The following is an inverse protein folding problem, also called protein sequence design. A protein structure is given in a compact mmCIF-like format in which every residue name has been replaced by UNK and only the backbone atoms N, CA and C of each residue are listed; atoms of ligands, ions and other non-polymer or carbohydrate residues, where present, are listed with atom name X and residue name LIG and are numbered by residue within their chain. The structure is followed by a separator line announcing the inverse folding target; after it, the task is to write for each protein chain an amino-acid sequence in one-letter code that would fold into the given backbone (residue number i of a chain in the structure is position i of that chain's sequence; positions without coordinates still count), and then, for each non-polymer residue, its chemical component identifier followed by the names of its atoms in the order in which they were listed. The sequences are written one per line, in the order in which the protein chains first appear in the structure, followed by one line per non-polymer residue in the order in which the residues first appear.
data_IF_991148379332
#
_entry.id   IF_991148379332
#
_cell.length_a   1.000
_cell.length_b   1.000
_cell.length_c   1.000
_cell.angle_alpha   90.00
_cell.angle_beta   90.00
_cell.angle_gamma   90.00
#
_symmetry.space_group_name_H-M   'P 1'
#
loop_
_entity.id
_entity.type
_entity.pdbx_description
1 polymer ?
#
# COMPACT_ATOMS: atom_id res chain seq x y z
N UNK A 1 -28.67 1.78 2.35
CA UNK A 1 -27.15 1.84 2.67
C UNK A 1 -26.69 3.09 2.34
N UNK A 2 -26.19 4.13 3.04
CA UNK A 2 -25.96 5.32 2.80
C UNK A 2 -24.47 5.37 2.50
N UNK A 3 -24.40 6.45 1.13
CA UNK A 3 -23.57 6.54 -0.28
C UNK A 3 -23.21 7.68 0.40
N UNK A 4 -21.66 8.02 -0.18
CA UNK A 4 -20.70 9.07 0.12
C UNK A 4 -21.65 10.22 0.18
N UNK A 5 -22.07 10.27 -0.61
CA UNK A 5 -22.69 11.57 -1.00
C UNK A 5 -24.34 11.86 0.39
N UNK A 6 -24.99 10.49 0.74
CA UNK A 6 -25.59 11.21 1.52
C UNK A 6 -24.95 11.38 2.94
N UNK A 7 -23.58 10.85 3.37
CA UNK A 7 -23.22 11.32 4.19
C UNK A 7 -22.41 12.82 4.21
N UNK A 8 -22.04 13.47 3.06
CA UNK A 8 -21.72 14.54 2.95
C UNK A 8 -22.64 15.36 3.04
N UNK A 9 -23.95 15.03 2.56
CA UNK A 9 -25.08 16.02 2.69
C UNK A 9 -25.52 15.75 4.42
N UNK A 10 -25.32 15.12 4.83
CA UNK A 10 -25.46 15.15 6.74
C UNK A 10 -24.00 15.84 7.10
N UNK A 11 -23.08 16.01 6.75
CA UNK A 11 -22.21 16.89 7.07
C UNK A 11 -22.56 18.26 6.94
N UNK A 12 -22.90 18.86 5.78
CA UNK A 12 -23.08 20.35 5.49
C UNK A 12 -24.39 20.83 6.31
N UNK A 13 -25.00 19.86 6.45
CA UNK A 13 -26.58 20.12 7.14
C UNK A 13 -26.17 21.06 8.38
N UNK A 14 -25.02 20.31 9.07
CA UNK A 14 -24.84 20.60 10.20
C UNK A 14 -23.65 21.60 10.14
N UNK A 15 -23.06 21.94 8.89
CA UNK A 15 -22.55 23.14 8.92
C UNK A 15 -23.16 24.57 8.43
N UNK A 16 -23.32 25.50 9.42
CA UNK A 16 -23.91 26.49 9.40
C UNK A 16 -23.84 27.04 7.98
N UNK A 17 -22.84 27.19 6.62
CA UNK A 17 -23.29 27.66 5.59
C UNK A 17 -23.15 26.70 4.38
N UNK A 18 -24.98 26.90 4.62
CA UNK A 18 -24.95 25.81 3.03
C UNK A 18 -24.67 26.60 1.88
N UNK A 19 -24.18 27.62 1.57
CA UNK A 19 -23.89 27.91 0.46
C UNK A 19 -22.56 28.70 -0.26
N UNK A 20 -21.65 28.15 0.01
CA UNK A 20 -20.49 27.58 0.16
C UNK A 20 -20.61 26.48 -0.79
N UNK A 21 -20.53 26.54 -2.24
CA UNK A 21 -20.65 25.03 -2.87
C UNK A 21 -19.34 24.45 -3.39
N UNK A 22 -18.32 24.97 -3.20
CA UNK A 22 -16.94 24.77 -3.87
C UNK A 22 -15.99 24.23 -2.65
N UNK A 23 -14.86 25.02 -2.29
CA UNK A 23 -13.93 25.08 -1.21
C UNK A 23 -14.61 24.03 -0.02
N UNK A 24 -15.81 24.45 0.25
CA UNK A 24 -16.32 23.60 1.36
C UNK A 24 -16.76 22.31 1.43
N UNK A 25 -17.29 21.56 0.32
CA UNK A 25 -17.73 20.06 0.04
C UNK A 25 -16.47 19.72 -0.38
N UNK A 26 -15.15 20.50 -1.00
CA UNK A 26 -14.51 19.63 -1.17
C UNK A 26 -13.53 18.72 0.09
N UNK A 27 -13.93 20.10 1.20
CA UNK A 27 -13.13 19.76 2.68
C UNK A 27 -13.89 18.66 3.03
N UNK A 28 -14.98 18.81 3.35
CA UNK A 28 -16.19 18.09 3.73
C UNK A 28 -15.93 16.06 3.54
N UNK A 29 -15.76 16.13 1.49
CA UNK A 29 -15.11 14.94 1.42
C UNK A 29 -13.97 14.42 1.54
N UNK A 30 -12.51 15.63 1.55
CA UNK A 30 -11.58 14.99 2.02
C UNK A 30 -11.85 14.45 3.30
N UNK A 31 -12.27 15.31 4.88
CA UNK A 31 -12.35 14.76 5.89
C UNK A 31 -13.26 13.63 5.86
N UNK A 32 -14.34 13.00 5.10
CA UNK A 32 -14.72 12.06 5.15
C UNK A 32 -13.77 10.69 4.89
N UNK A 33 -13.25 11.33 3.70
CA UNK A 33 -12.48 10.03 3.06
C UNK A 33 -11.29 9.59 4.31
N UNK A 34 -10.50 10.88 4.32
CA UNK A 34 -9.34 10.72 5.92
C UNK A 34 -9.61 10.27 6.82
N UNK A 35 -11.05 10.18 7.38
CA UNK A 35 -11.55 9.57 8.68
C UNK A 35 -11.66 8.08 8.27
N UNK A 36 -12.66 7.23 7.30
CA UNK A 36 -12.28 6.59 6.82
C UNK A 36 -10.50 5.25 6.95
N UNK A 37 -9.84 6.41 6.18
CA UNK A 37 -8.44 5.47 5.71
C UNK A 37 -8.07 5.12 7.14
N UNK A 38 -8.09 6.83 8.25
CA UNK A 38 -8.22 6.81 9.32
C UNK A 38 -8.37 5.26 9.99
N UNK A 39 -9.52 5.00 9.96
CA UNK A 39 -9.99 3.96 10.93
C UNK A 39 -9.62 2.65 10.48
N UNK A 40 -9.50 2.22 9.22
CA UNK A 40 -9.77 0.90 8.78
C UNK A 40 -7.79 0.51 8.38
N UNK A 41 -7.35 1.68 8.30
CA UNK A 41 -5.83 1.70 8.55
C UNK A 41 -5.33 1.30 10.22
N UNK A 42 -5.35 2.45 11.27
CA UNK A 42 -5.51 1.97 12.42
C UNK A 42 -5.70 1.08 13.06
N UNK A 43 -6.89 0.66 12.47
CA UNK A 43 -7.81 -0.88 13.54
C UNK A 43 -7.77 -2.16 13.29
N UNK A 44 -7.50 -2.11 11.70
CA UNK A 44 -7.02 -3.70 10.89
C UNK A 44 -8.49 -4.62 10.89
N UNK A 45 -9.48 -3.89 10.93
CA UNK A 45 -10.72 -4.72 10.98
C UNK A 45 -11.02 -6.16 10.30
N UNK A 46 -11.58 -6.86 10.52
CA UNK A 46 -11.84 -8.12 9.84
C UNK A 46 -12.41 -8.55 8.31
N UNK A 47 -13.20 -7.44 7.97
CA UNK A 47 -13.50 -6.91 6.64
C UNK A 47 -12.65 -6.52 6.00
N UNK A 48 -11.34 -6.09 6.05
CA UNK A 48 -10.35 -5.85 5.38
C UNK A 48 -9.41 -6.83 5.16
N UNK A 49 -10.22 -8.08 5.83
CA UNK A 49 -8.91 -8.90 5.31
C UNK A 49 -9.00 -9.91 3.90
N UNK A 50 -7.91 -9.87 3.24
CA UNK A 50 -8.23 -10.87 1.66
C UNK A 50 -8.39 -12.05 2.01
N UNK A 51 -8.84 -12.47 0.85
CA UNK A 51 -8.98 -14.10 0.59
C UNK A 51 -7.59 -13.93 0.88
N UNK A 52 -7.64 -16.14 1.21
CA UNK A 52 -6.08 -16.35 1.23
C UNK A 52 -5.78 -16.59 0.21
N UNK A 53 -4.22 -15.96 0.26
CA UNK A 53 -3.41 -15.35 -1.11
C UNK A 53 -2.26 -16.58 -1.39
N UNK A 54 -1.99 -17.01 -2.82
CA UNK A 54 -0.57 -18.28 -2.58
C UNK A 54 0.78 -17.71 -2.57
N UNK A 55 1.67 -17.78 -2.22
CA UNK A 55 3.44 -17.23 -2.88
C UNK A 55 3.66 -18.41 -3.02
N UNK A 56 4.00 -18.35 -4.16
CA UNK A 56 4.95 -19.61 -4.86
C UNK A 56 6.27 -19.26 -5.10
N UNK A 57 7.44 -20.20 -4.03
CA UNK A 57 8.48 -19.75 -3.85
C UNK A 57 9.46 -20.57 -4.82
N UNK A 58 10.53 -19.76 -5.34
CA UNK A 58 11.78 -20.67 -6.27
C UNK A 58 12.76 -20.56 -5.79
N UNK A 59 13.67 -21.48 -5.77
CA UNK A 59 15.34 -21.82 -5.19
C UNK A 59 15.68 -20.72 -5.57
N UNK A 60 16.56 -20.30 -4.45
CA UNK A 60 17.64 -18.92 -4.54
C UNK A 60 17.01 -17.84 -4.84
N UNK A 61 15.09 -17.97 -5.03
CA UNK A 61 14.75 -16.43 -4.73
C UNK A 61 14.56 -16.23 -3.29
N UNK A 62 14.55 -14.88 -2.55
CA UNK A 62 14.26 -14.72 -1.51
C UNK A 62 12.97 -13.60 -1.55
N UNK A 63 12.90 -12.30 -2.31
CA UNK A 63 11.83 -11.52 -2.59
C UNK A 63 11.16 -11.61 -3.19
N UNK A 64 9.95 -11.03 -3.10
CA UNK A 64 8.63 -11.51 -3.88
C UNK A 64 7.74 -10.32 -3.68
N UNK A 65 7.19 -9.69 -4.55
CA UNK A 65 5.66 -8.86 -4.94
C UNK A 65 4.51 -8.89 -3.80
N UNK A 66 4.00 -8.41 -2.75
CA UNK A 66 2.89 -8.03 -2.44
C UNK A 66 1.89 -7.69 -3.54
N UNK A 67 0.86 -8.15 -3.46
CA UNK A 67 -0.82 -7.03 -4.19
C UNK A 67 -0.39 -5.43 -3.64
N UNK A 68 -0.73 -4.66 -4.64
CA UNK A 68 -0.96 -3.04 -4.55
C UNK A 68 -1.95 -2.77 -3.64
N UNK A 69 -2.89 -3.61 -3.12
CA UNK A 69 -3.71 -3.18 -2.36
C UNK A 69 -3.21 -3.66 -0.60
N UNK A 70 -1.78 -4.17 -0.68
CA UNK A 70 -1.44 -4.64 0.51
C UNK A 70 -1.15 -3.24 2.22
N UNK A 71 -2.09 -4.17 2.98
CA UNK A 71 -1.79 -2.97 4.08
C UNK A 71 -0.03 -3.18 5.23
N UNK A 72 -0.65 -4.34 5.50
CA UNK A 72 -0.01 -5.49 6.56
C UNK A 72 -0.41 -6.53 6.46
N UNK A 73 0.33 -7.49 6.98
CA UNK A 73 0.52 -8.91 6.87
C UNK A 73 0.03 -9.47 8.07
N UNK A 74 -1.39 -10.45 8.12
CA UNK A 74 -1.69 -11.02 9.30
C UNK A 74 -0.87 -12.53 9.25
N UNK A 75 -0.85 -13.38 8.70
CA UNK A 75 0.50 -14.50 8.38
C UNK A 75 0.43 -14.70 7.29
N UNK A 76 1.68 -15.74 7.08
CA UNK A 76 2.66 -16.33 6.42
C UNK A 76 2.14 -17.94 6.58
N UNK A 77 2.07 -18.89 6.23
CA UNK A 77 1.32 -20.58 6.51
C UNK A 77 2.58 -21.36 5.59
N UNK A 78 3.19 -22.09 5.89
CA UNK A 78 3.80 -23.24 5.14
C UNK A 78 2.71 -24.70 5.51
N UNK A 79 1.74 -25.14 4.34
CA UNK A 79 1.12 -26.09 4.44
C UNK A 79 1.90 -27.42 4.41
N UNK A 80 3.04 -27.72 3.95
CA UNK A 80 3.45 -29.02 4.03
C UNK A 80 4.26 -29.11 5.05
N UNK A 81 4.39 -27.62 6.54
CA UNK A 81 5.31 -28.27 7.39
C UNK A 81 4.20 -27.89 8.61
N UNK A 82 3.03 -27.03 7.75
CA UNK A 82 2.13 -27.04 8.89
C UNK A 82 2.42 -25.84 10.01
N UNK A 83 2.97 -25.16 9.60
CA UNK A 83 3.53 -24.11 10.40
C UNK A 83 3.75 -22.84 10.31
N UNK A 84 2.99 -21.86 10.34
CA UNK A 84 3.76 -20.49 10.50
C UNK A 84 4.72 -19.74 10.37
N UNK A 85 5.33 -19.33 9.15
CA UNK A 85 6.49 -18.22 9.27
C UNK A 85 6.59 -17.39 10.17
N UNK A 86 7.47 -16.74 10.87
CA UNK A 86 8.13 -15.35 12.05
C UNK A 86 8.28 -14.74 11.03
N UNK A 87 7.51 -13.75 11.40
CA UNK A 87 8.15 -12.13 11.15
C UNK A 87 9.12 -11.48 11.99
N UNK A 88 10.18 -10.94 11.06
CA UNK A 88 11.20 -10.26 11.85
C UNK A 88 11.45 -8.98 11.46
N UNK A 89 10.86 -7.81 12.83
CA UNK A 89 10.65 -7.03 12.95
C UNK A 89 11.96 -6.00 12.24
N UNK A 90 11.89 -4.90 11.76
CA UNK A 90 12.79 -4.03 11.45
C UNK A 90 14.17 -3.69 12.15
N UNK A 91 13.98 -3.58 13.26
CA UNK A 91 15.24 -3.81 14.31
C UNK A 91 16.26 -4.58 14.79
N UNK A 92 15.22 -6.09 14.59
CA UNK A 92 15.94 -7.35 14.06
C UNK A 92 17.06 -7.73 13.34
N UNK A 93 17.25 -6.55 12.10
CA UNK A 93 18.19 -7.07 10.67
C UNK A 93 19.58 -7.02 11.21
N UNK A 94 20.20 -6.87 11.83
CA UNK A 94 21.45 -6.84 12.07
C UNK A 94 21.77 -8.69 12.89
N UNK A 95 20.59 -8.83 13.78
CA UNK A 95 21.31 -10.00 14.08
C UNK A 95 20.21 -11.19 12.81
N UNK A 96 19.41 -10.89 11.78
CA UNK A 96 18.37 -11.82 11.07
C UNK A 96 19.37 -11.32 9.44
N UNK A 97 20.84 -10.42 9.66
CA UNK A 97 21.90 -10.58 8.28
C UNK A 97 22.84 -11.27 8.43
N UNK A 98 23.02 -12.13 9.77
CA UNK A 98 23.81 -13.30 9.79
C UNK A 98 23.16 -14.17 10.03
N UNK A 99 22.15 -14.33 9.36
CA UNK A 99 21.39 -15.38 9.17
C UNK A 99 20.98 -15.28 7.70
N UNK A 100 21.33 -14.44 6.92
CA UNK A 100 20.37 -14.45 5.58
C UNK A 100 21.49 -15.04 4.46
N UNK A 101 22.34 -15.36 5.14
CA UNK A 101 23.53 -16.65 4.36
C UNK A 101 22.85 -18.34 4.56
N UNK A 102 22.13 -18.32 5.39
CA UNK A 102 21.57 -19.74 6.13
C UNK A 102 21.16 -20.05 4.91
N UNK A 103 21.12 -21.41 4.47
CA UNK A 103 20.32 -22.25 3.37
C UNK A 103 19.89 -22.97 4.05
N UNK A 104 18.57 -23.15 4.18
CA UNK A 104 17.84 -24.41 4.31
C UNK A 104 16.46 -23.74 4.25
N UNK A 105 15.27 -24.73 5.48
CA UNK A 105 13.81 -24.38 5.04
C UNK A 105 13.35 -22.93 6.01
N UNK A 106 12.80 -22.43 4.97
CA UNK A 106 12.34 -20.43 5.10
C UNK A 106 11.36 -20.96 6.49
N UNK A 107 11.65 -20.41 7.65
CA UNK A 107 11.45 -20.22 8.29
C UNK A 107 11.06 -18.58 9.05
N UNK A 108 11.30 -18.01 8.21
CA UNK A 108 11.61 -16.31 8.67
C UNK A 108 10.91 -15.43 6.92
N UNK A 109 10.27 -14.35 7.70
CA UNK A 109 9.91 -13.17 6.72
C UNK A 109 10.17 -12.23 7.49
N UNK A 110 10.13 -10.62 6.72
CA UNK A 110 10.24 -9.68 6.55
C UNK A 110 9.29 -8.96 5.53
N UNK A 111 8.15 -7.89 6.22
CA UNK A 111 7.63 -6.93 5.08
C UNK A 111 8.79 -5.95 4.64
N UNK A 112 9.56 -6.08 3.67
CA UNK A 112 10.31 -4.88 3.12
C UNK A 112 9.28 -3.56 2.54
N UNK A 113 9.41 -2.29 3.33
CA UNK A 113 9.06 -1.31 2.38
C UNK A 113 9.65 -1.00 0.94
N UNK A 114 8.98 -0.49 -0.41
CA UNK A 114 8.81 0.61 -0.90
C UNK A 114 10.22 0.51 -1.63
N UNK A 115 10.31 -0.41 -3.18
CA UNK A 115 10.84 0.09 -3.90
C UNK A 115 10.18 0.45 -5.03
N UNK A 116 10.21 1.72 -5.73
CA UNK A 116 9.61 2.45 -6.84
C UNK A 116 9.61 1.14 -8.08
N UNK A 117 10.16 -0.05 -7.57
CA UNK A 117 9.96 -1.27 -8.86
C UNK A 117 9.30 -2.13 -8.18
N UNK A 118 8.33 -2.93 -9.28
CA UNK A 118 7.54 -3.90 -8.89
C UNK A 118 9.11 -5.25 -9.18
N UNK A 119 10.15 -4.96 -9.51
CA UNK A 119 10.94 -6.33 -10.13
C UNK A 119 12.44 -5.38 -9.91
N UNK A 120 13.30 -6.58 -9.49
CA UNK A 120 14.77 -5.59 -10.37
C UNK A 120 15.50 -6.31 -11.10
N UNK A 121 16.51 -5.68 -12.09
CA UNK A 121 17.19 -6.20 -13.02
C UNK A 121 17.70 -7.52 -12.65
N UNK A 122 17.66 -8.09 -13.67
CA UNK A 122 18.41 -9.98 -13.27
C UNK A 122 20.01 -9.81 -13.05
N UNK A 123 20.23 -8.80 -14.08
CA UNK A 123 21.69 -8.34 -13.94
C UNK A 123 21.63 -7.12 -14.19
N UNK A 124 22.92 -6.42 -14.50
CA UNK A 124 23.71 -4.66 -14.80
C UNK A 124 22.98 -4.53 -15.29
N UNK A 125 22.38 -3.58 -16.42
CA UNK A 125 21.96 -3.42 -17.79
C UNK A 125 21.41 -1.84 -17.82
N UNK A 126 20.62 -1.14 -18.68
CA UNK A 126 20.37 -0.80 -19.59
C UNK A 126 18.91 -0.68 -19.28
N UNK A 127 17.85 0.25 -18.76
CA UNK A 127 16.87 0.63 -18.53
C UNK A 127 16.02 1.28 -19.86
N UNK A 128 14.79 0.95 -19.95
CA UNK A 128 14.20 1.41 -21.33
C UNK A 128 12.83 1.70 -20.74
N UNK A 129 12.33 2.73 -21.52
CA UNK A 129 11.07 3.23 -20.94
C UNK A 129 10.08 3.60 -22.13
N UNK A 130 8.92 2.60 -22.46
CA UNK A 130 7.95 2.43 -23.48
C UNK A 130 6.96 2.56 -22.97
N UNK A 131 6.39 4.11 -23.87
CA UNK A 131 4.96 4.33 -24.27
C UNK A 131 3.74 3.23 -24.30
N UNK A 132 2.67 3.69 -24.73
CA UNK A 132 1.77 1.82 -25.02
C UNK A 132 1.26 3.12 -26.36
N UNK A 133 1.09 2.52 -27.06
CA UNK A 133 0.53 3.02 -28.19
C UNK A 133 0.35 3.97 -29.33
N UNK A 134 2.24 4.08 -29.26
CA UNK A 134 2.79 5.44 -29.61
C UNK A 134 3.10 6.19 -29.04
N UNK A 135 3.61 7.90 -29.65
CA UNK A 135 5.12 8.56 -29.45
C UNK A 135 4.37 9.31 -28.03
N UNK A 136 5.01 9.22 -27.25
CA UNK A 136 5.44 10.73 -25.84
C UNK A 136 5.10 11.69 -26.11
N UNK A 137 5.00 12.68 -25.56
CA UNK A 137 5.29 14.09 -25.87
C UNK A 137 6.79 14.65 -25.37
N UNK A 138 7.33 15.93 -26.23
CA UNK A 138 8.64 15.74 -25.68
C UNK A 138 9.15 16.50 -24.63
N UNK A 139 8.06 17.09 -24.31
CA UNK A 139 8.08 17.59 -22.40
C UNK A 139 8.14 16.49 -21.57
N UNK A 140 8.09 15.22 -21.43
CA UNK A 140 7.95 14.04 -20.46
C UNK A 140 8.86 13.69 -20.67
N UNK A 141 9.32 13.21 -19.56
CA UNK A 141 10.89 12.43 -19.04
C UNK A 141 10.27 11.65 -18.34
N UNK A 142 11.55 10.77 -17.60
CA UNK A 142 11.80 9.80 -16.56
C UNK A 142 12.97 10.22 -15.88
N UNK A 143 13.06 10.06 -14.25
CA UNK A 143 14.31 10.03 -13.61
C UNK A 143 14.22 8.85 -12.97
N UNK A 144 15.44 7.92 -13.16
CA UNK A 144 15.44 6.76 -12.94
C UNK A 144 16.47 7.37 -11.46
N UNK A 145 16.14 6.05 -10.29
CA UNK A 145 17.36 6.59 -9.54
C UNK A 145 17.81 4.82 -9.02
N UNK A 146 19.06 4.68 -8.75
CA UNK A 146 19.62 3.07 -8.09
C UNK A 146 20.25 3.31 -7.88
N UNK A 147 21.15 2.23 -8.41
CA UNK A 147 22.72 1.47 -7.92
C UNK A 147 23.53 1.43 -9.36
N UNK A 148 24.06 2.02 -9.43
CA UNK A 148 24.84 1.31 -11.21
C UNK A 148 25.63 -0.18 -10.75
N UNK A 149 26.02 -0.20 -12.14
CA UNK A 149 26.82 -1.75 -12.45
C UNK A 149 28.20 -1.65 -11.02
N UNK A 150 28.61 -0.27 -10.77
CA UNK A 150 30.18 -0.42 -9.75
C UNK A 150 29.17 -0.42 -8.47
N UNK A 151 28.30 -0.27 -7.89
CA UNK A 151 28.01 -0.27 -7.06
C UNK A 151 27.76 0.77 -6.01
N UNK A 152 27.96 2.26 -7.29
CA UNK A 152 27.38 3.68 -7.03
C UNK A 152 25.68 4.05 -6.99
N UNK A 153 25.44 4.92 -6.00
CA UNK A 153 24.49 5.99 -6.08
C UNK A 153 24.67 6.87 -7.32
N UNK A 154 23.19 5.89 -8.81
CA UNK A 154 23.08 6.70 -9.89
C UNK A 154 21.61 7.34 -9.96
N UNK A 155 21.61 8.50 -10.64
CA UNK A 155 20.24 8.91 -11.03
C UNK A 155 20.72 9.59 -12.28
N UNK A 156 19.48 9.38 -13.36
CA UNK A 156 19.62 9.72 -14.58
C UNK A 156 17.72 10.14 -15.45
N UNK A 157 18.13 11.58 -15.60
CA UNK A 157 16.81 11.65 -16.54
C UNK A 157 16.72 11.48 -18.28
N UNK A 158 15.58 10.82 -18.49
CA UNK A 158 15.65 10.65 -19.37
C UNK A 158 14.48 10.98 -20.42
N UNK A 159 15.01 12.17 -21.06
CA UNK A 159 14.27 13.00 -21.65
C UNK A 159 14.23 12.85 -23.59
N UNK A 160 13.87 13.34 -24.08
CA UNK A 160 13.72 13.98 -25.92
C UNK A 160 13.35 14.96 -25.73
N UNK A 161 14.04 16.19 -26.52
CA UNK A 161 13.49 17.14 -27.73
C UNK A 161 12.51 17.09 -28.21
N UNK A 162 12.20 15.85 -28.72
CA UNK A 162 11.35 15.73 -29.79
C UNK A 162 10.39 14.65 -29.15
N UNK A 163 8.68 14.12 -29.58
CA UNK A 163 8.26 13.19 -29.54
C UNK A 163 8.53 11.58 -29.15
N UNK A 164 8.94 11.01 -28.64
CA UNK A 164 9.13 9.45 -28.17
C UNK A 164 8.90 8.41 -28.44
N UNK A 165 9.27 7.44 -28.79
CA UNK A 165 8.90 6.24 -28.87
C UNK A 165 9.64 5.38 -27.80
N UNK A 166 10.45 5.28 -27.50
CA UNK A 166 10.92 4.64 -26.11
C UNK A 166 12.34 5.97 -25.92
N UNK A 167 12.77 5.63 -24.48
CA UNK A 167 13.91 6.61 -24.13
C UNK A 167 14.75 4.93 -23.27
N UNK A 168 16.16 5.43 -23.43
CA UNK A 168 17.24 4.19 -23.20
C UNK A 168 18.09 4.86 -22.32
N UNK A 169 18.58 4.45 -21.05
CA UNK A 169 19.23 5.36 -20.01
C UNK A 169 20.68 4.79 -20.45
N UNK A 170 21.31 5.55 -20.37
CA UNK A 170 22.90 5.61 -20.78
C UNK A 170 23.24 4.66 -19.64
N UNK A 171 23.30 4.83 -18.15
CA UNK A 171 23.74 4.40 -16.92
C UNK A 171 22.88 3.12 -16.91
N UNK A 172 23.82 1.32 -16.65
CA UNK A 172 23.85 0.27 -16.76
C UNK A 172 23.43 0.95 -15.19
N UNK A 173 21.84 0.07 -14.66
CA UNK A 173 21.73 0.06 -13.31
C UNK A 173 21.48 -1.54 -12.74
N UNK A 174 22.92 -1.70 -11.58
CA UNK A 174 21.92 -3.38 -10.70
C UNK A 174 20.69 -3.06 -9.93
N UNK A 175 20.46 -1.90 -9.73
CA UNK A 175 19.49 -1.92 -8.23
C UNK A 175 18.67 -0.96 -9.00
N UNK A 176 17.52 -0.69 -9.33
CA UNK A 176 16.28 0.70 -9.42
C UNK A 176 15.76 1.11 -8.10
N UNK A 177 16.00 1.89 -7.73
CA UNK A 177 15.05 2.30 -5.99
C UNK A 177 13.60 3.17 -6.75
N UNK A 178 13.97 3.62 -7.90
CA UNK A 178 12.53 4.94 -8.07
C UNK A 178 12.86 4.48 -9.14
N UNK A 179 11.32 5.03 -10.30
CA UNK A 179 11.20 5.48 -11.64
C UNK A 179 10.10 6.62 -11.25
N UNK A 180 10.30 7.82 -11.37
CA UNK A 180 9.22 8.93 -11.54
C UNK A 180 8.70 9.44 -13.26
N UNK A 181 7.74 9.90 -13.66
CA UNK A 181 7.30 10.16 -14.50
C UNK A 181 7.67 11.97 -14.33
N UNK A 182 8.31 12.95 -15.04
CA UNK A 182 8.24 13.90 -15.14
C UNK A 182 7.66 14.69 -16.36
N UNK A 183 7.07 16.15 -16.44
CA UNK A 183 6.54 16.53 -16.95
C UNK A 183 4.90 16.47 -16.90
N UNK A 184 4.01 17.35 -17.38
CA UNK A 184 2.39 17.58 -16.69
C UNK A 184 1.27 17.48 -17.77
N UNK A 185 1.95 16.70 -18.65
CA UNK A 185 0.89 16.12 -19.86
C UNK A 185 1.22 14.65 -20.38
N UNK A 186 1.04 14.37 -19.26
CA UNK A 186 1.33 12.61 -19.58
C UNK A 186 -0.29 12.02 -20.20
N UNK A 187 0.25 11.38 -21.59
CA UNK A 187 -1.20 10.40 -22.13
C UNK A 187 -1.05 9.35 -21.97
N UNK A 188 -0.22 8.53 -21.83
CA UNK A 188 -0.20 6.66 -21.90
C UNK A 188 0.56 6.41 -20.72
N UNK A 189 0.02 4.50 -20.71
CA UNK A 189 0.72 4.49 -20.02
C UNK A 189 2.26 3.86 -20.34
N UNK A 190 3.41 3.81 -19.36
CA UNK A 190 4.69 3.36 -19.57
C UNK A 190 5.28 2.18 -19.08
N UNK A 191 5.55 1.61 -20.19
CA UNK A 191 6.65 0.03 -19.03
C UNK A 191 7.34 0.47 -19.38
N UNK A 192 8.25 -0.08 -18.06
CA UNK A 192 9.57 -0.16 -17.94
C UNK A 192 10.68 -1.21 -17.87
N UNK A 193 11.38 -1.40 -18.83
CA UNK A 193 12.30 -3.03 -18.33
C UNK A 193 13.67 -2.85 -18.46
N UNK A 194 14.14 -3.85 -18.15
CA UNK A 194 15.77 -3.52 -17.93
C UNK A 194 16.37 -5.01 -18.43
N UNK A 195 16.57 -5.37 -20.10
CA UNK A 195 16.25 -6.59 -20.34
C UNK A 195 14.92 -7.20 -20.77
N UNK A 196 14.89 -8.68 -20.65
CA UNK A 196 13.87 -8.56 -20.30
C UNK A 196 12.74 -8.46 -19.24
N UNK A 197 13.39 -8.07 -18.00
CA UNK A 197 12.18 -8.09 -16.93
C UNK A 197 11.89 -6.24 -17.00
N UNK A 198 10.19 -6.86 -17.01
CA UNK A 198 9.78 -5.51 -16.29
C UNK A 198 9.51 -5.33 -15.24
N UNK A 199 10.16 -3.95 -15.09
CA UNK A 199 10.28 -3.40 -13.88
C UNK A 199 9.46 -2.99 -13.32
N UNK A 200 8.63 -1.99 -14.00
CA UNK A 200 6.88 -0.93 -12.88
C UNK A 200 6.00 -0.87 -15.04
N UNK A 201 5.00 -0.81 -14.48
CA UNK A 201 4.20 -0.11 -15.53
C UNK A 201 3.54 0.88 -14.57
N UNK A 202 3.68 2.57 -15.49
CA UNK A 202 2.70 3.14 -14.99
C UNK A 202 1.60 3.91 -15.96
N UNK A 203 0.77 4.16 -15.65
CA UNK A 203 -0.58 4.69 -16.19
C UNK A 203 -0.57 6.24 -16.29
N UNK A 204 -1.18 6.84 -17.33
CA UNK A 204 -1.21 8.43 -17.70
C UNK A 204 -0.96 9.31 -16.20
N UNK A 205 -2.08 8.87 -15.13
CA UNK A 205 -2.34 9.47 -13.98
C UNK A 205 -1.22 9.39 -13.09
N UNK A 206 -0.65 8.46 -13.31
CA UNK A 206 0.43 7.72 -12.32
C UNK A 206 1.89 8.37 -12.37
N UNK A 207 2.30 9.28 -11.06
CA UNK A 207 4.14 9.73 -11.56
C UNK A 207 4.70 8.94 -10.82
N UNK A 208 4.69 8.22 -10.25
CA UNK A 208 5.40 7.19 -9.46
C UNK A 208 4.77 6.42 -8.85
N UNK A 209 4.84 5.18 -8.54
CA UNK A 209 4.33 3.75 -8.15
C UNK A 209 5.14 2.91 -6.81
N UNK A 210 4.55 2.64 -5.58
CA UNK A 210 5.71 2.29 -4.72
C UNK A 210 4.84 0.51 -4.46
N UNK A 211 6.17 -0.32 -4.08
CA UNK A 211 5.68 -1.52 -4.13
C UNK A 211 6.25 -1.89 -2.92
N UNK A 212 5.76 -2.86 -2.12
CA UNK A 212 5.72 -3.65 -0.76
C UNK A 212 5.84 -5.26 -1.28
N UNK A 213 7.15 -5.52 -0.27
CA UNK A 213 7.89 -6.90 -1.09
C UNK A 213 7.61 -7.35 0.21
N UNK A 214 7.53 -8.73 0.04
CA UNK A 214 8.06 -9.91 1.34
C UNK A 214 9.58 -10.17 0.55
N UNK A 215 10.40 -10.51 1.80
CA UNK A 215 11.59 -10.86 1.84
C UNK A 215 11.93 -11.73 2.48
N UNK A 216 12.22 -13.17 2.50
CA UNK A 216 12.54 -14.58 2.88
C UNK A 216 14.21 -14.28 4.00
N UNK A 217 14.08 -14.53 4.51
CA UNK A 217 14.95 -14.36 5.64
C UNK A 217 16.53 -15.63 5.01
N UNK A 218 15.95 -16.73 5.04
CA UNK A 218 16.48 -17.91 4.51
C UNK A 218 16.61 -17.98 3.07
N UNK A 219 17.58 -18.25 2.12
CA UNK A 219 17.64 -18.59 1.33
C UNK A 219 17.04 -20.34 0.83
N UNK A 220 15.62 -19.91 0.11
CA UNK A 220 15.10 -21.08 -0.33
C UNK A 220 16.34 -22.13 -0.96
N UNK A 221 16.41 -23.43 -0.52
CA UNK A 221 17.04 -24.27 -0.86
C UNK A 221 16.13 -25.61 -2.32
N UNK A 222 15.13 -25.74 -1.62
CA UNK A 222 13.80 -25.67 -2.39
C UNK A 222 12.40 -25.13 -2.84
N UNK A 223 11.51 -25.20 -4.08
CA UNK A 223 10.53 -24.82 -3.96
C UNK A 223 9.33 -24.82 -3.43
N UNK A 224 8.92 -23.65 -2.34
CA UNK A 224 7.81 -23.61 -1.27
C UNK A 224 6.33 -23.25 -2.06
N UNK A 225 5.30 -23.47 -1.32
CA UNK A 225 3.94 -23.08 -1.34
C UNK A 225 3.28 -22.52 0.02
N UNK A 226 3.66 -21.20 0.09
CA UNK A 226 3.12 -20.81 1.19
C UNK A 226 1.80 -19.74 1.18
N UNK A 227 0.72 -20.27 1.98
CA UNK A 227 -0.37 -19.70 1.85
C UNK A 227 -0.80 -17.72 2.95
N UNK A 228 -0.84 -17.02 2.27
CA UNK A 228 -0.69 -15.61 3.38
C UNK A 228 -2.75 -14.98 3.35
N UNK A 229 -2.19 -14.02 4.47
CA UNK A 229 -3.03 -13.36 4.74
C UNK A 229 -3.11 -11.74 4.72
N UNK A 230 -3.87 -10.92 4.27
CA UNK A 230 -2.97 -9.39 4.50
C UNK A 230 -4.39 -8.68 4.85
N UNK A 231 -4.00 -7.01 5.24
CA UNK A 231 -5.23 -6.06 5.57
C UNK A 231 -4.76 -5.85 4.23
N UNK A 232 -6.11 -5.16 3.69
CA UNK A 232 -5.90 -4.23 2.71
C UNK A 232 -6.06 -2.89 2.70
N UNK A 233 -5.59 -2.54 2.19
CA UNK A 233 -5.58 -0.87 1.87
C UNK A 233 -7.25 -0.26 1.83
N UNK A 234 -7.14 0.59 2.41
CA UNK A 234 -8.60 1.59 2.21
C UNK A 234 -9.04 2.15 0.14
N UNK A 235 -9.88 1.92 -0.08
CA UNK A 235 -10.44 2.26 -1.16
C UNK A 235 -10.81 3.60 -0.87
N UNK A 236 -9.92 4.76 -1.47
CA UNK A 236 -10.59 6.27 -1.78
C UNK A 236 -11.80 6.71 -2.28
N UNK A 237 -12.72 7.22 -1.19
CA UNK A 237 -14.03 7.73 -1.72
C UNK A 237 -13.82 9.38 -2.35
N UNK A 238 -13.83 8.85 -3.53
CA UNK A 238 -13.99 9.70 -5.19
C UNK A 238 -15.35 10.64 -5.83
N UNK A 239 -15.90 9.18 -6.02
CA UNK A 239 -17.33 9.51 -6.31
C UNK A 239 -18.71 9.64 -5.49
N UNK A 240 -19.64 10.10 -5.99
CA UNK A 240 -20.82 10.32 -4.65
C UNK A 240 -21.30 9.06 -4.56
N UNK A 241 -21.58 8.18 -5.22
CA UNK A 241 -22.43 6.87 -5.31
C UNK A 241 -21.54 5.82 -4.77
N UNK A 242 -20.41 6.01 -4.35
CA UNK A 242 -19.71 5.14 -3.65
C UNK A 242 -20.43 4.70 -2.63
N UNK A 243 -20.23 3.36 -2.19
CA UNK A 243 -20.45 2.96 -0.64
C UNK A 243 -18.99 2.76 0.08
N UNK A 244 -18.93 3.78 1.63
CA UNK A 244 -17.77 3.31 2.29
C UNK A 244 -17.34 2.03 2.74
N UNK A 245 -16.51 1.67 3.00
CA UNK A 245 -15.71 0.15 3.44
C UNK A 245 -16.52 0.02 4.94
N UNK A 246 -16.92 1.08 5.42
CA UNK A 246 -17.49 0.58 6.89
C UNK A 246 -18.21 0.08 6.68
N UNK A 247 -19.13 -1.13 7.77
CA UNK A 247 -20.56 -1.34 7.27
C UNK A 247 -21.23 -0.79 7.49
N UNK A 248 -22.53 -0.82 6.93
CA UNK A 248 -23.67 0.09 7.58
C UNK A 248 -24.29 0.91 8.45
N UNK A 249 -24.34 -0.32 9.40
CA UNK A 249 -24.56 -0.03 10.68
C UNK A 249 -23.48 0.96 11.44
N UNK A 250 -22.23 0.99 11.10
CA UNK A 250 -21.65 1.94 11.61
C UNK A 250 -20.90 3.18 10.54
N UNK A 251 -21.64 3.02 9.79
CA UNK A 251 -21.62 4.64 8.79
C UNK A 251 -21.78 6.29 9.07
N UNK A 252 -22.13 6.09 10.19
CA UNK A 252 -22.28 7.01 11.04
C UNK A 252 -20.66 8.05 11.81
N UNK A 253 -20.18 6.97 11.99
CA UNK A 253 -18.77 6.80 12.53
C UNK A 253 -18.11 8.02 11.40
N UNK A 254 -18.06 8.11 10.10
CA UNK A 254 -17.93 8.77 9.14
C UNK A 254 -18.12 10.62 9.43
N UNK A 255 -19.48 10.57 9.36
CA UNK A 255 -20.06 11.85 9.45
C UNK A 255 -19.37 12.58 10.87
N UNK A 256 -19.44 11.59 12.18
CA UNK A 256 -19.37 12.31 13.30
C UNK A 256 -17.54 12.67 13.19
N UNK A 257 -16.99 11.66 13.13
CA UNK A 257 -14.99 12.49 12.31
C UNK A 257 -15.15 13.11 11.68
N UNK A 258 -15.81 13.26 10.63
CA UNK A 258 -15.54 14.41 9.48
C UNK A 258 -15.95 15.58 10.32
N UNK A 259 -16.76 16.02 10.93
CA UNK A 259 -17.20 16.92 11.81
C UNK A 259 -16.52 17.64 12.79
N UNK A 260 -15.70 16.46 13.60
CA UNK A 260 -14.72 16.74 14.24
C UNK A 260 -13.35 17.09 13.81
N UNK A 261 -13.32 16.80 12.67
CA UNK A 261 -12.01 16.92 11.67
C UNK A 261 -12.14 18.64 11.41
N UNK A 262 -13.41 19.19 11.06
CA UNK A 262 -13.68 20.79 10.76
C UNK A 262 -13.98 21.67 11.61
N UNK A 263 -13.28 21.65 13.11
CA UNK A 263 -14.17 22.61 14.24
C UNK A 263 -14.27 24.14 13.64
N UNK A 264 -13.26 24.20 13.21
CA UNK A 264 -13.03 25.80 12.07
C UNK A 264 -13.90 26.19 11.83
N UNK A 265 -15.01 25.71 10.98
CA UNK A 265 -16.09 25.47 9.57
C UNK A 265 -17.19 25.48 10.79
N UNK A 266 -17.41 24.71 11.55
CA UNK A 266 -19.17 24.43 12.61
C UNK A 266 -18.68 25.60 13.70
N UNK A 267 -19.79 26.30 13.74
CA UNK A 267 -20.24 27.00 15.14
C UNK A 267 -20.72 26.82 15.93
N UNK A 268 -20.12 25.31 15.99
CA UNK A 268 -20.68 24.43 17.30
C UNK A 268 -20.49 24.90 18.53
N UNK A 269 -21.33 24.76 19.69
CA UNK A 269 -20.86 25.11 21.02
C UNK A 269 -19.91 23.72 21.20
N UNK A 270 -19.24 23.94 22.20
CA UNK A 270 -17.99 22.91 23.45
C UNK A 270 -19.06 21.72 23.45
N UNK A 271 -20.93 21.91 23.85
CA UNK A 271 -21.05 20.87 24.08
C UNK A 271 -21.51 19.85 23.14
N UNK A 272 -21.69 20.44 21.66
CA UNK A 272 -22.25 19.44 20.58
C UNK A 272 -20.83 18.81 20.36
N UNK A 273 -19.83 19.56 20.13
CA UNK A 273 -18.30 18.87 20.21
C UNK A 273 -18.17 17.39 20.76
N UNK A 274 -18.46 17.81 22.05
CA UNK A 274 -18.46 16.93 23.23
C UNK A 274 -19.50 15.59 23.01
N UNK A 275 -20.68 15.39 22.61
CA UNK A 275 -21.84 14.57 21.97
C UNK A 275 -21.00 14.25 20.75
N UNK A 276 -20.53 14.94 19.67
CA UNK A 276 -20.07 14.21 18.52
C UNK A 276 -18.94 13.08 18.65
N UNK A 277 -17.76 13.44 19.32
CA UNK A 277 -16.61 12.77 20.35
C UNK A 277 -16.96 11.86 21.26
N UNK A 278 -18.51 11.78 21.69
CA UNK A 278 -18.49 10.24 22.44
C UNK A 278 -19.29 9.47 21.50
N UNK A 279 -20.10 10.16 20.69
CA UNK A 279 -20.66 9.32 19.54
C UNK A 279 -20.00 8.75 18.76
N UNK A 280 -18.53 9.53 18.42
CA UNK A 280 -17.45 8.69 17.62
C UNK A 280 -16.89 7.49 18.52
N UNK A 281 -16.87 7.95 19.62
CA UNK A 281 -15.89 6.94 20.31
C UNK A 281 -16.82 5.54 20.94
N UNK A 282 -18.02 5.93 20.69
CA UNK A 282 -19.15 4.90 21.02
C UNK A 282 -19.07 4.04 19.63
N UNK A 283 -19.36 4.43 18.50
CA UNK A 283 -19.25 3.79 17.36
C UNK A 283 -18.38 2.75 17.09
N UNK A 284 -17.25 3.57 17.56
CA UNK A 284 -16.07 3.15 17.12
C UNK A 284 -15.65 1.84 17.86
N UNK A 285 -15.92 1.89 18.99
CA UNK A 285 -15.74 0.97 20.06
C UNK A 285 -16.99 -0.17 19.79
N UNK A 286 -17.73 0.00 19.13
CA UNK A 286 -18.69 -0.98 18.79
C UNK A 286 -18.00 -1.47 17.64
N UNK A 287 -17.67 -1.23 16.51
CA UNK A 287 -17.22 -1.32 15.70
C UNK A 287 -16.11 -2.09 15.67
N UNK A 288 -14.75 -1.95 16.52
CA UNK A 288 -13.61 -2.90 17.38
C UNK A 288 -14.20 -3.96 17.67
N UNK A 289 -15.25 -4.13 18.45
CA UNK A 289 -15.72 -5.28 19.28
C UNK A 289 -16.29 -6.43 18.12
N UNK A 290 -17.06 -6.08 17.14
CA UNK A 290 -17.55 -6.57 16.18
C UNK A 290 -16.81 -7.78 15.46
N UNK A 291 -15.89 -6.52 14.83
CA UNK A 291 -14.72 -6.69 14.05
C UNK A 291 -13.03 -6.95 13.94
N UNK A 292 -12.85 -7.19 15.12
CA UNK A 292 -11.53 -7.50 15.32
C UNK A 292 -11.03 -8.55 15.83
N UNK A 293 -11.87 -9.42 15.92
CA UNK A 293 -11.73 -10.95 16.13
C UNK A 293 -10.68 -12.05 15.86
N UNK A 294 -10.20 -11.74 13.93
CA UNK A 294 -9.23 -12.20 13.20
C UNK A 294 -7.56 -12.03 14.43
N UNK A 295 -7.27 -10.80 14.46
CA UNK A 295 -6.10 -10.09 15.56
C UNK A 295 -5.88 -11.36 16.75
N UNK A 296 -6.68 -11.52 17.24
CA UNK A 296 -6.99 -12.60 18.54
C UNK A 296 -6.36 -13.52 18.26
N UNK A 297 -7.09 -14.40 16.90
CA UNK A 297 -6.63 -15.78 16.40
C UNK A 297 -4.98 -15.66 15.94
N UNK A 298 -4.80 -14.23 15.08
CA UNK A 298 -2.94 -14.30 15.06
C UNK A 298 -1.72 -13.97 16.09
N UNK A 299 -2.15 -13.71 17.43
CA UNK A 299 -1.72 -13.54 18.17
C UNK A 299 -1.94 -14.97 19.40
N UNK A 300 -2.58 -16.11 18.85
CA UNK A 300 -3.02 -16.97 19.90
C UNK A 300 -1.76 -17.76 18.80
N UNK A 301 -1.89 -17.81 17.55
CA UNK A 301 -1.01 -18.64 16.65
C UNK A 301 0.76 -18.61 16.54
N UNK A 302 0.83 -17.31 17.70
CA UNK A 302 2.34 -16.77 17.50
C UNK A 302 2.32 -17.02 19.26
N UNK A 303 1.63 -17.56 19.64
CA UNK A 303 2.12 -17.95 21.48
C UNK A 303 2.06 -19.81 21.73
N UNK A 304 1.25 -20.35 20.49
CA UNK A 304 1.69 -21.49 20.60
C UNK A 304 2.65 -22.07 20.35
N UNK A 305 3.84 -21.85 19.68
CA UNK A 305 4.69 -21.91 19.28
C UNK A 305 6.05 -22.11 20.68
N UNK A 306 5.85 -20.97 21.27
CA UNK A 306 6.48 -20.53 22.62
C UNK A 306 6.63 -21.99 23.77
N UNK A 307 5.64 -22.97 23.71
CA UNK A 307 4.94 -23.68 24.49
C UNK A 307 5.67 -25.54 24.00
N UNK A 308 5.92 -25.23 23.20
CA UNK A 308 6.32 -26.59 22.58
C UNK A 308 7.76 -27.04 22.51
N UNK A 309 8.47 -25.74 22.84
CA UNK A 309 9.80 -25.94 22.61
C UNK A 309 10.78 -25.87 24.61
N UNK A 310 10.34 -26.74 25.30
CA UNK A 310 10.79 -27.34 26.40
C UNK A 310 11.04 -29.22 26.03
#
# INVERSE_FOLDING_TARGET
AKTFKDIQDQVLEWMADQNDTGLMLTLVKQSIDGVQRKILTDEQLDFMLSPVTTLNVTVGRQVYDLPEDFLSMLYVYDANQREYLEEVPPKGILEAEDGMSDVGNVLRYRVVQVTGVKRQPSTAGTVVVTPSGGNEAAANGVVIQGVDANGEWAEETLSSGSTWASLTSTTSFSKVTNIIKTGSSWTRTITVTSGSVTLLTLTASQKAKQYTQIELVENPTTTYTFSYRYFQKPIDLVYDYQLPQVPDAYRDILKYGALLMLPGFTKSDPNELAIWQAEYQQLLKGLKQNYQQARSLGARARRVRYITRI
#
